data_IF_663604439715
#
_entry.id   IF_663604439715
#
_cell.length_a   1.000
_cell.length_b   1.000
_cell.length_c   1.000
_cell.angle_alpha   90.00
_cell.angle_beta   90.00
_cell.angle_gamma   90.00
#
_symmetry.space_group_name_H-M   'P 1'
#
loop_
_entity.id
_entity.type
_entity.pdbx_description
1 polymer ?
#
# COMPACT_ATOMS: atom_id res chain seq x y z
N UNK A 1 14.44 -9.03 -6.92
CA UNK A 1 13.74 -9.55 -6.52
C UNK A 1 12.50 -8.43 -7.26
N UNK A 2 11.27 -9.61 -7.65
CA UNK A 2 10.27 -8.77 -8.01
C UNK A 2 8.69 -9.31 -7.35
N UNK A 3 8.11 -8.94 -6.91
CA UNK A 3 6.40 -9.31 -6.40
C UNK A 3 5.30 -9.00 -6.63
N UNK A 4 4.50 -9.37 -7.22
CA UNK A 4 3.31 -8.85 -7.52
C UNK A 4 2.38 -9.37 -6.44
N UNK A 5 1.02 -9.19 -6.12
CA UNK A 5 -0.55 -9.59 -5.83
C UNK A 5 -1.56 -8.57 -6.36
N UNK A 6 -2.95 -9.34 -6.99
CA UNK A 6 -3.80 -8.85 -7.33
C UNK A 6 -4.82 -9.55 -6.10
N UNK A 7 -5.79 -8.86 -5.79
CA UNK A 7 -6.91 -9.26 -4.59
C UNK A 7 -8.57 -8.94 -5.35
N UNK A 8 -9.18 -9.15 -5.31
CA UNK A 8 -10.52 -9.20 -5.53
C UNK A 8 -11.67 -9.45 -4.94
N UNK A 9 -12.76 -8.86 -4.05
CA UNK A 9 -13.65 -8.89 -3.13
C UNK A 9 -14.96 -9.92 -3.74
N UNK A 10 -15.20 -11.12 -3.43
CA UNK A 10 -16.17 -11.74 -4.18
C UNK A 10 -17.41 -11.27 -4.00
N UNK A 11 -17.53 -10.77 -3.45
CA UNK A 11 -19.14 -9.49 -3.00
C UNK A 11 -18.68 -8.11 -2.83
N UNK A 12 -19.95 -7.66 -3.55
CA UNK A 12 -19.93 -6.22 -3.05
C UNK A 12 -19.64 -5.20 -4.57
N UNK A 13 -19.15 -3.99 -4.42
CA UNK A 13 -18.92 -3.09 -5.68
C UNK A 13 -16.98 -2.93 -5.43
N UNK A 14 -16.40 -2.62 -5.90
CA UNK A 14 -14.85 -1.97 -6.15
C UNK A 14 -14.57 -3.24 -4.99
N UNK A 15 -13.55 -2.67 -4.17
CA UNK A 15 -12.77 -2.96 -3.41
C UNK A 15 -11.54 -3.99 -4.29
N UNK A 16 -10.87 -3.65 -5.46
CA UNK A 16 -9.48 -4.53 -6.02
C UNK A 16 -8.72 -3.67 -5.41
N UNK A 17 -7.66 -4.76 -5.58
CA UNK A 17 -6.64 -4.03 -4.85
C UNK A 17 -4.92 -4.92 -5.38
N UNK A 18 -4.03 -4.32 -5.84
CA UNK A 18 -3.22 -4.52 -6.24
C UNK A 18 -1.70 -3.75 -5.43
N UNK A 19 -0.68 -4.84 -5.14
CA UNK A 19 0.41 -4.82 -4.27
C UNK A 19 1.73 -4.99 -5.13
N UNK A 20 2.25 -4.46 -5.28
CA UNK A 20 3.96 -4.69 -6.33
C UNK A 20 5.00 -4.38 -4.81
N UNK A 21 5.76 -5.32 -5.17
CA UNK A 21 7.73 -4.68 -4.58
C UNK A 21 8.32 -5.27 -6.04
N UNK A 22 9.46 -4.62 -5.78
CA UNK A 22 11.16 -4.70 -6.12
C UNK A 22 11.78 -4.64 -5.30
N UNK A 23 13.22 -4.97 -5.27
CA UNK A 23 14.12 -5.27 -4.54
C UNK A 23 15.71 -5.36 -5.60
N UNK A 24 16.46 -4.54 -5.09
CA UNK A 24 17.76 -4.64 -6.04
C UNK A 24 18.66 -4.37 -5.31
N UNK A 25 20.15 -4.97 -5.34
CA UNK A 25 20.75 -4.33 -4.24
C UNK A 25 22.33 -4.91 -5.17
N UNK A 26 23.89 -4.43 -4.73
CA UNK A 26 24.76 -4.85 -5.26
C UNK A 26 26.14 -3.99 -4.98
N UNK A 27 27.15 -4.50 -5.43
CA UNK A 27 28.04 -3.06 -5.98
C UNK A 27 27.83 -2.36 -6.61
N UNK A 28 27.70 -0.93 -6.52
CA UNK A 28 28.05 0.36 -7.43
C UNK A 28 29.33 0.45 -7.77
N UNK A 29 30.27 0.50 -7.07
CA UNK A 29 31.86 0.51 -7.24
C UNK A 29 32.29 -0.96 -6.76
N UNK A 30 33.37 -2.11 -7.30
CA UNK A 30 33.77 -3.02 -6.71
C UNK A 30 34.67 -2.94 -4.93
N UNK A 31 34.58 -3.38 -4.35
CA UNK A 31 35.20 -3.06 -3.07
C UNK A 31 35.45 -1.86 -2.22
N UNK A 32 34.22 -0.66 -3.10
CA UNK A 32 34.03 0.29 -2.13
C UNK A 32 32.65 0.73 -2.24
N UNK A 33 31.63 0.72 -2.58
CA UNK A 33 30.22 1.42 -2.51
C UNK A 33 29.49 0.10 -2.86
N UNK A 34 28.84 -0.17 -2.07
CA UNK A 34 27.46 -1.19 -2.07
C UNK A 34 26.23 -0.12 -1.98
N UNK A 35 25.15 -0.78 -2.66
CA UNK A 35 23.84 -0.06 -2.42
C UNK A 35 22.95 -0.80 -2.89
N UNK A 36 21.61 -0.18 -2.02
CA UNK A 36 20.58 -1.08 -2.60
C UNK A 36 19.54 -0.68 -2.64
N UNK A 37 18.06 -0.55 -3.02
CA UNK A 37 16.83 0.07 -3.08
C UNK A 37 15.84 -1.02 -3.43
N UNK A 38 14.66 -0.91 -1.93
CA UNK A 38 13.57 -1.46 -2.31
C UNK A 38 12.50 -0.14 -2.31
N UNK A 39 11.07 -0.87 -3.48
CA UNK A 39 10.25 0.06 -3.92
C UNK A 39 9.08 -1.04 -3.49
N UNK A 40 8.13 -0.14 -2.77
CA UNK A 40 6.49 -1.22 -2.83
C UNK A 40 5.20 0.30 -2.93
N UNK A 41 4.58 -0.18 -3.24
CA UNK A 41 3.21 0.42 -4.13
C UNK A 41 1.98 -0.76 -4.10
N UNK A 42 1.37 0.18 -3.44
CA UNK A 42 -0.24 -0.55 -3.00
C UNK A 42 -0.82 0.29 -3.07
N UNK A 43 -2.20 -0.29 -4.20
CA UNK A 43 -3.28 0.63 -4.69
C UNK A 43 -4.79 -0.11 -4.12
N UNK A 44 -5.99 0.74 -3.50
CA UNK A 44 -6.80 -0.16 -3.49
C UNK A 44 -8.00 0.48 -3.97
N UNK A 45 -9.22 0.73 -4.63
CA UNK A 45 -10.40 0.96 -4.91
C UNK A 45 -10.98 1.48 -3.51
N UNK A 46 -12.46 1.84 -3.32
CA UNK A 46 -13.14 1.50 -2.08
C UNK A 46 -13.87 0.53 -2.66
N UNK A 47 -14.50 0.23 -1.15
CA UNK A 47 -15.42 -1.24 -1.62
C UNK A 47 -17.05 -0.47 -0.85
N UNK A 48 -18.17 -1.25 -1.40
CA UNK A 48 -18.93 -1.20 -0.63
C UNK A 48 -19.28 -2.33 -0.48
N UNK A 49 -19.69 -3.47 0.81
CA UNK A 49 -20.61 -4.16 1.18
C UNK A 49 -21.69 -4.43 0.67
N UNK A 50 -22.39 -5.35 -0.17
CA UNK A 50 -23.53 -5.82 -0.22
C UNK A 50 -24.32 -5.92 1.42
N UNK A 51 -23.67 -6.37 2.49
CA UNK A 51 -24.50 -6.82 3.46
C UNK A 51 -24.01 -5.45 4.62
N UNK A 52 -24.02 -3.93 3.99
CA UNK A 52 -23.78 -2.72 4.92
C UNK A 52 -25.47 -2.36 4.96
N UNK A 53 -25.71 -1.65 5.89
CA UNK A 53 -27.06 -1.32 5.85
C UNK A 53 -26.77 0.33 5.55
N UNK A 54 -25.73 0.36 5.10
CA UNK A 54 -25.77 1.60 4.52
C UNK A 54 -24.39 1.17 2.91
N UNK A 55 -25.54 1.16 2.18
CA UNK A 55 -24.78 1.11 0.80
C UNK A 55 -24.12 2.08 -0.08
N UNK A 56 -23.89 3.33 0.32
CA UNK A 56 -24.06 4.23 -0.11
C UNK A 56 -21.81 4.94 0.67
N UNK A 57 -22.41 3.86 1.92
CA UNK A 57 -20.65 4.12 2.83
C UNK A 57 -19.71 3.34 2.45
N UNK A 58 -18.59 4.01 2.35
CA UNK A 58 -17.51 2.98 1.50
C UNK A 58 -17.17 2.20 3.06
N UNK A 59 -17.15 0.84 2.85
CA UNK A 59 -16.25 -0.52 3.66
C UNK A 59 -15.68 -0.29 3.93
N UNK A 60 -14.50 -0.08 3.02
CA UNK A 60 -12.98 0.08 2.98
C UNK A 60 -13.40 1.61 1.88
N UNK A 61 -11.98 2.29 2.16
CA UNK A 61 -11.37 3.01 1.89
C UNK A 61 -10.64 3.39 0.42
N UNK A 62 -10.85 3.87 -0.23
CA UNK A 62 -9.60 4.22 -1.33
C UNK A 62 -8.47 4.34 -1.07
N UNK A 63 -7.33 3.64 -1.33
CA UNK A 63 -5.93 3.86 -0.58
C UNK A 63 -4.67 3.56 -1.66
N UNK A 64 -4.29 4.67 -1.94
CA UNK A 64 -2.92 4.71 -2.54
C UNK A 64 -1.42 4.59 -1.77
N UNK A 65 -0.56 3.98 -1.41
CA UNK A 65 0.68 4.16 -1.17
C UNK A 65 2.15 3.87 -1.69
N UNK A 66 2.85 4.17 -1.12
CA UNK A 66 4.36 4.39 -2.02
C UNK A 66 5.51 4.28 -1.44
N UNK A 67 6.05 3.41 -1.07
CA UNK A 67 7.36 3.27 0.39
C UNK A 67 8.08 2.82 -0.76
N UNK A 68 9.30 4.16 -0.56
CA UNK A 68 10.84 3.93 -1.28
C UNK A 68 11.83 3.45 -0.08
N UNK A 69 12.55 2.72 0.01
CA UNK A 69 13.55 2.82 1.05
C UNK A 69 15.12 2.68 0.34
N UNK A 70 16.26 3.47 0.31
CA UNK A 70 17.94 2.92 -0.52
C UNK A 70 18.57 3.12 0.90
N UNK A 71 19.90 2.33 0.20
CA UNK A 71 21.33 2.30 1.63
C UNK A 71 22.14 2.11 0.35
N UNK A 72 23.23 2.89 1.03
CA UNK A 72 24.59 3.14 0.47
C UNK A 72 25.03 3.05 1.80
N UNK A 73 26.32 1.70 1.62
CA UNK A 73 27.74 1.66 2.18
C UNK A 73 28.97 1.93 1.46
N UNK A 74 29.28 2.32 2.28
CA UNK A 74 31.02 3.42 1.48
C UNK A 74 31.69 2.83 2.67
N UNK A 75 32.52 1.40 2.17
CA UNK A 75 33.93 1.18 2.75
C UNK A 75 35.37 1.99 2.65
N UNK A 76 35.05 2.85 3.35
CA UNK A 76 36.03 4.13 3.42
C UNK A 76 37.57 3.81 3.41
N UNK A 77 37.44 2.74 4.54
CA UNK A 77 39.28 1.79 4.44
C UNK A 77 38.64 0.41 5.03
N UNK A 78 39.65 -0.49 5.16
CA UNK A 78 39.77 -1.73 5.61
C UNK A 78 38.80 -2.00 7.01
N UNK A 79 38.66 -1.09 7.94
CA UNK A 79 38.20 -1.14 9.12
C UNK A 79 36.97 0.09 9.74
N UNK A 80 36.50 0.79 8.19
CA UNK A 80 35.90 2.07 8.31
C UNK A 80 35.12 2.21 7.38
N UNK A 81 33.37 1.79 7.57
CA UNK A 81 32.62 2.25 6.93
C UNK A 81 31.44 3.45 6.60
N UNK A 82 30.64 3.98 6.35
CA UNK A 82 29.61 4.75 5.99
C UNK A 82 28.45 4.65 5.98
N UNK A 83 27.56 4.44 6.36
CA UNK A 83 26.08 4.02 6.13
C UNK A 83 24.91 5.13 5.78
N UNK A 84 24.56 5.19 4.84
CA UNK A 84 23.11 6.21 4.76
C UNK A 84 22.43 5.59 4.22
N UNK A 85 21.18 6.48 4.48
CA UNK A 85 19.62 5.54 4.57
C UNK A 85 18.79 7.04 3.98
N UNK A 86 17.91 6.52 2.89
CA UNK A 86 16.68 7.46 2.92
C UNK A 86 15.83 7.01 2.49
N UNK A 87 14.47 7.79 2.92
CA UNK A 87 12.88 6.71 2.63
C UNK A 87 11.90 7.74 2.09
N UNK A 88 11.36 7.80 1.30
CA UNK A 88 10.32 8.36 0.73
C UNK A 88 9.16 7.33 0.97
N UNK A 89 8.20 7.68 1.75
CA UNK A 89 6.81 7.06 2.18
C UNK A 89 5.36 8.31 1.64
N UNK A 90 4.34 7.71 1.27
CA UNK A 90 3.25 8.38 1.14
C UNK A 90 2.12 7.23 1.29
N UNK A 91 0.99 8.10 1.94
CA UNK A 91 -0.15 7.31 1.74
C UNK A 91 -1.65 8.08 2.03
N UNK A 92 -1.97 8.06 0.85
CA UNK A 92 -3.55 8.61 0.51
C UNK A 92 -4.49 8.02 0.78
N UNK A 93 -5.65 8.42 1.22
CA UNK A 93 -6.75 7.78 2.17
C UNK A 93 -8.06 8.77 1.49
N UNK A 94 -8.71 8.40 0.88
CA UNK A 94 -10.10 8.22 0.58
C UNK A 94 -11.38 7.66 1.20
N UNK A 95 -12.34 8.01 1.97
CA UNK A 95 -13.60 7.50 1.91
C UNK A 95 -14.65 8.67 2.18
N UNK A 96 -15.72 7.88 1.79
CA UNK A 96 -16.89 8.56 2.64
C UNK A 96 -17.78 7.66 3.58
N UNK A 97 -17.77 8.22 4.14
CA UNK A 97 -18.33 7.88 5.43
C UNK A 97 -19.58 8.72 5.72
N UNK A 98 -20.65 7.56 6.00
CA UNK A 98 -21.68 8.11 6.11
C UNK A 98 -22.53 7.55 7.70
N UNK A 99 -22.27 8.47 9.05
CA UNK A 99 -22.10 8.47 9.98
C UNK A 99 -23.55 8.21 10.11
N UNK A 100 -25.02 8.84 9.68
CA UNK A 100 -26.17 8.32 10.05
C UNK A 100 -27.12 7.42 9.82
N UNK A 101 -27.12 6.48 11.04
CA UNK A 101 -27.34 5.28 10.80
C UNK A 101 -29.15 5.42 9.81
N UNK A 102 -28.75 4.75 8.66
CA UNK A 102 -30.32 4.49 8.08
C UNK A 102 -31.54 4.35 8.51
N UNK A 103 -32.70 5.08 9.44
CA UNK A 103 -33.37 4.40 9.87
C UNK A 103 -34.14 3.14 9.19
N UNK A 104 -34.17 2.18 10.24
CA UNK A 104 -34.89 1.30 10.08
C UNK A 104 -36.78 1.17 9.10
N UNK A 105 -36.43 1.01 7.77
CA UNK A 105 -37.52 0.63 6.62
C UNK A 105 -38.82 -0.49 7.13
N UNK A 106 -39.46 0.32 7.38
CA UNK A 106 -40.61 -0.74 7.69
C UNK A 106 -40.61 -1.63 6.36
N UNK A 107 -40.51 -3.09 7.22
CA UNK A 107 -40.72 -4.43 6.59
C UNK A 107 -41.80 -4.07 6.29
N UNK A 108 -42.72 -3.82 5.30
CA UNK A 108 -43.90 -4.56 4.65
C UNK A 108 -44.35 -5.78 4.50
N UNK A 109 -44.54 -6.43 5.43
CA UNK A 109 -45.20 -7.63 5.60
C UNK A 109 -46.39 -7.49 4.56
N UNK A 110 -45.93 -7.96 4.17
CA UNK A 110 -47.51 -8.58 3.25
C UNK A 110 -47.92 -10.12 3.73
#
# INVERSE_FOLDING_TARGET
AVGYTHTMPTKGDGGDANQGSAFVSGALIDNKLLGSVVVEGYQRDRWKSEQSNNPDADALEKREVVNVLSSLKWLVADNQDIDFDLGYNQNDMHSTTNNVPRAPTAQNYQ
#
